data_IF_635850141163
#
_entry.id   IF_635850141163
#
_cell.length_a   1.000
_cell.length_b   1.000
_cell.length_c   1.000
_cell.angle_alpha   90.00
_cell.angle_beta   90.00
_cell.angle_gamma   90.00
#
_symmetry.space_group_name_H-M   'P 1'
#
loop_
_entity.id
_entity.type
_entity.pdbx_description
1 polymer ?
#
# COMPACT_ATOMS: atom_id res chain seq x y z
N UNK A 1 -2.35 -32.18 -7.36
CA UNK A 1 -1.17 -31.29 -7.20
C UNK A 1 -1.41 -31.64 -5.93
N UNK A 2 0.03 -31.96 -5.15
CA UNK A 2 0.05 -31.89 -3.65
C UNK A 2 0.74 -30.67 -3.19
N UNK A 3 -0.53 -29.24 -3.01
CA UNK A 3 -0.26 -28.62 -2.81
C UNK A 3 -0.69 -27.88 -1.59
N UNK A 4 -0.18 -26.94 -0.52
CA UNK A 4 -0.63 -26.81 0.89
C UNK A 4 -1.88 -25.88 0.26
N UNK A 5 -2.78 -25.82 1.57
CA UNK A 5 -4.47 -24.79 1.07
C UNK A 5 -3.48 -23.77 0.97
N UNK A 6 -2.86 -23.38 1.93
CA UNK A 6 -2.13 -21.76 1.99
C UNK A 6 -2.03 -21.70 0.05
N UNK A 7 -1.59 -22.15 -0.24
CA UNK A 7 -1.16 -22.16 -2.10
C UNK A 7 -2.16 -22.30 -3.21
N UNK A 8 -2.82 -22.66 -2.35
CA UNK A 8 -3.92 -23.07 -3.33
C UNK A 8 -5.09 -21.64 -3.74
N UNK A 9 -3.87 -20.74 -4.46
CA UNK A 9 -4.74 -19.36 -4.63
C UNK A 9 -4.42 -19.20 -6.24
N UNK A 10 -5.10 -18.84 -6.81
CA UNK A 10 -5.04 -18.51 -8.35
C UNK A 10 -5.59 -16.70 -8.61
N UNK A 11 -4.49 -15.71 -9.16
CA UNK A 11 -4.82 -14.58 -9.39
C UNK A 11 -5.09 -14.25 -10.87
N UNK A 12 -5.52 -13.53 -10.91
CA UNK A 12 -5.96 -13.10 -12.77
C UNK A 12 -5.73 -11.83 -13.09
N UNK A 13 -4.58 -11.24 -13.49
CA UNK A 13 -5.22 -9.84 -14.17
C UNK A 13 -5.21 -9.72 -15.60
N UNK A 14 -5.59 -8.81 -16.19
CA UNK A 14 -6.13 -7.95 -17.44
C UNK A 14 -5.95 -6.63 -17.98
N UNK A 15 -5.33 -6.36 -18.89
CA UNK A 15 -5.14 -4.79 -18.44
C UNK A 15 -6.17 -4.20 -20.51
N UNK A 16 -6.93 -5.10 -20.68
CA UNK A 16 -6.91 -4.96 -21.82
C UNK A 16 -7.12 -5.30 -23.37
N UNK A 17 -6.12 -5.75 -23.11
CA UNK A 17 -4.77 -6.87 -24.33
C UNK A 17 -4.45 -8.16 -23.91
N UNK A 18 -4.02 -7.86 -22.84
CA UNK A 18 -2.71 -9.00 -22.08
C UNK A 18 -3.91 -9.88 -20.81
N UNK A 19 -3.97 -10.98 -21.03
CA UNK A 19 -4.28 -11.61 -19.40
C UNK A 19 -3.44 -12.60 -19.00
N UNK A 20 -3.17 -12.13 -18.19
CA UNK A 20 -2.08 -13.10 -17.49
C UNK A 20 -2.70 -14.05 -16.10
N UNK A 21 -2.48 -15.29 -16.15
CA UNK A 21 -2.71 -16.13 -14.69
C UNK A 21 -1.57 -16.40 -13.67
N UNK A 22 -1.84 -15.97 -12.37
CA UNK A 22 -0.83 -16.51 -11.62
C UNK A 22 -1.05 -17.73 -10.70
N UNK A 23 -0.80 -18.62 -10.30
CA UNK A 23 -0.92 -19.64 -9.20
C UNK A 23 0.03 -20.01 -8.15
N UNK A 24 -0.30 -19.51 -7.05
CA UNK A 24 1.04 -19.79 -5.97
C UNK A 24 1.14 -21.80 -6.04
N UNK A 25 2.35 -21.68 -5.03
CA UNK A 25 2.44 -23.08 -5.26
C UNK A 25 4.06 -23.42 -6.12
N UNK A 26 4.48 -22.48 -7.03
CA UNK A 26 5.57 -22.80 -7.85
C UNK A 26 5.26 -22.74 -9.55
N UNK A 27 4.16 -22.56 -9.91
CA UNK A 27 4.02 -22.71 -11.04
C UNK A 27 4.11 -21.87 -11.81
N UNK A 28 4.15 -22.30 -13.24
CA UNK A 28 5.16 -20.95 -14.43
C UNK A 28 2.92 -20.21 -14.72
N UNK A 29 3.39 -18.82 -14.40
CA UNK A 29 1.92 -17.90 -15.10
C UNK A 29 1.68 -18.72 -16.55
N UNK A 30 0.65 -18.19 -16.94
CA UNK A 30 -0.27 -18.29 -18.12
C UNK A 30 -0.18 -17.06 -18.88
N UNK A 31 -0.19 -16.68 -19.66
CA UNK A 31 -0.02 -15.95 -20.50
C UNK A 31 -0.71 -15.51 -21.94
N UNK A 32 -1.70 -14.36 -22.07
CA UNK A 32 -2.42 -14.68 -23.63
C UNK A 32 -2.21 -13.60 -24.09
N UNK A 33 -2.95 -13.34 -25.44
CA UNK A 33 -2.68 -12.35 -26.01
C UNK A 33 -4.07 -12.00 -26.82
N UNK A 34 -5.01 -11.16 -26.09
CA UNK A 34 -6.48 -11.34 -26.60
C UNK A 34 -6.79 -10.85 -27.84
N UNK A 35 -5.79 -9.96 -28.27
CA UNK A 35 -5.97 -9.56 -29.49
C UNK A 35 -5.66 -10.16 -30.88
N UNK A 36 -4.91 -11.29 -30.34
CA UNK A 36 -4.63 -11.81 -31.82
C UNK A 36 -5.12 -13.57 -31.43
N UNK A 37 -5.33 -13.42 -29.96
CA UNK A 37 -5.57 -15.24 -29.31
C UNK A 37 -7.14 -14.99 -28.45
N UNK A 38 -8.05 -14.26 -28.75
CA UNK A 38 -9.39 -14.01 -27.95
C UNK A 38 -10.06 -14.97 -27.18
N UNK A 39 -9.65 -16.29 -27.56
CA UNK A 39 -9.88 -18.17 -27.31
C UNK A 39 -9.07 -18.23 -26.44
N UNK A 40 -8.32 -17.51 -26.12
CA UNK A 40 -7.36 -18.21 -25.00
C UNK A 40 -6.55 -19.54 -25.54
N UNK A 41 -6.34 -20.08 -26.51
CA UNK A 41 -5.79 -21.21 -26.76
C UNK A 41 -4.10 -21.48 -26.65
N UNK A 42 -3.40 -20.68 -26.46
CA UNK A 42 -2.06 -20.35 -26.96
C UNK A 42 -1.53 -19.29 -25.64
N UNK A 43 -0.76 -20.64 -24.70
CA UNK A 43 -0.27 -19.89 -23.80
C UNK A 43 0.90 -19.25 -23.88
N UNK A 44 1.27 -17.92 -23.89
CA UNK A 44 2.48 -17.79 -24.55
C UNK A 44 3.96 -17.41 -23.37
N UNK A 45 3.36 -17.82 -22.08
CA UNK A 45 4.48 -18.06 -21.26
C UNK A 45 5.45 -19.30 -21.16
N UNK A 46 5.37 -20.11 -22.25
CA UNK A 46 6.24 -21.64 -22.68
C UNK A 46 7.46 -20.92 -23.31
N UNK A 47 7.61 -20.19 -24.27
CA UNK A 47 8.49 -19.94 -25.36
C UNK A 47 9.58 -18.90 -24.36
N UNK A 48 9.22 -17.47 -23.40
CA UNK A 48 10.17 -16.74 -23.13
C UNK A 48 10.53 -15.79 -23.70
N UNK A 49 9.69 -15.69 -24.72
CA UNK A 49 9.46 -14.64 -25.86
C UNK A 49 8.86 -13.35 -25.25
N UNK A 50 8.05 -13.75 -24.14
CA UNK A 50 7.04 -12.55 -23.78
C UNK A 50 7.20 -11.98 -22.50
N UNK A 51 8.79 -12.37 -21.83
CA UNK A 51 8.73 -12.11 -20.58
C UNK A 51 8.58 -10.45 -19.53
N UNK A 52 8.76 -9.71 -20.98
CA UNK A 52 8.34 -8.44 -20.50
C UNK A 52 6.56 -7.41 -20.25
N UNK A 53 5.78 -8.70 -20.52
CA UNK A 53 4.44 -8.81 -20.76
C UNK A 53 4.42 -9.45 -19.45
N UNK A 54 4.90 -10.37 -19.16
CA UNK A 54 5.07 -10.74 -17.52
C UNK A 54 5.22 -10.11 -17.06
N UNK A 55 6.26 -9.50 -16.70
CA UNK A 55 6.76 -8.53 -15.57
C UNK A 55 6.23 -7.61 -15.40
N UNK A 56 5.90 -6.55 -16.70
CA UNK A 56 4.30 -5.60 -16.61
C UNK A 56 3.16 -5.85 -15.64
N UNK A 57 2.38 -7.32 -15.96
CA UNK A 57 1.53 -7.55 -15.36
C UNK A 57 1.68 -7.71 -13.97
N UNK A 58 2.86 -8.71 -13.77
CA UNK A 58 2.82 -8.81 -12.46
C UNK A 58 3.04 -7.63 -11.21
N UNK A 59 3.79 -6.60 -12.16
CA UNK A 59 4.01 -5.52 -11.66
C UNK A 59 2.68 -4.56 -11.10
N UNK A 60 1.81 -4.61 -12.04
CA UNK A 60 0.29 -3.84 -11.52
C UNK A 60 -0.25 -5.02 -11.04
N UNK A 61 -0.11 -6.57 -10.84
CA UNK A 61 -1.04 -7.17 -9.87
C UNK A 61 -0.16 -6.89 -8.83
N UNK A 62 1.05 -6.67 -8.29
CA UNK A 62 1.72 -6.64 -6.78
C UNK A 62 1.01 -5.20 -6.49
N UNK A 63 0.99 -4.03 -7.33
CA UNK A 63 0.39 -3.03 -6.83
C UNK A 63 -1.35 -2.63 -6.87
N UNK A 64 -1.91 -3.64 -7.14
CA UNK A 64 -3.36 -4.19 -7.00
C UNK A 64 -3.83 -4.65 -5.11
N UNK A 65 -2.16 -5.66 -5.12
CA UNK A 65 -1.99 -6.62 -4.20
C UNK A 65 -1.88 -5.55 -2.54
N UNK A 66 -0.94 -4.21 -2.94
CA UNK A 66 -0.37 -3.68 -2.26
C UNK A 66 -1.22 -3.21 -2.08
N UNK A 67 -2.67 -2.76 -2.48
CA UNK A 67 -3.44 -1.13 -2.20
C UNK A 67 -4.11 -0.95 -0.92
N UNK A 68 -4.29 -0.57 0.19
CA UNK A 68 -5.05 -0.53 1.49
C UNK A 68 -6.15 -0.85 1.57
N UNK A 69 -6.73 -1.62 1.34
CA UNK A 69 -8.06 -2.04 0.57
C UNK A 69 -8.98 -2.39 2.27
N UNK A 70 -8.26 -2.70 3.12
CA UNK A 70 -8.33 -2.67 4.80
C UNK A 70 -8.74 -1.38 5.23
N UNK A 71 -8.38 -0.39 5.01
CA UNK A 71 -8.68 1.36 5.72
C UNK A 71 -10.18 1.55 5.03
N UNK A 72 -11.15 1.59 5.78
CA UNK A 72 -12.21 1.51 5.40
C UNK A 72 -12.55 2.65 6.44
N UNK A 73 -12.31 3.26 7.95
CA UNK A 73 -13.09 3.86 8.86
C UNK A 73 -12.40 5.44 8.17
N UNK A 74 -11.41 5.36 7.45
CA UNK A 74 -11.09 7.10 7.39
C UNK A 74 -11.27 7.34 5.52
N UNK A 75 -11.55 8.22 5.36
CA UNK A 75 -11.47 8.77 3.66
C UNK A 75 -9.98 9.65 3.74
N UNK A 76 -9.90 9.11 2.47
CA UNK A 76 -8.38 10.02 2.16
C UNK A 76 -8.25 11.66 2.43
N UNK A 77 -9.34 11.93 2.21
CA UNK A 77 -9.69 13.69 2.38
C UNK A 77 -9.76 13.73 4.21
N UNK A 78 -10.21 12.73 4.48
CA UNK A 78 -10.28 13.03 6.75
C UNK A 78 -8.38 13.04 6.86
N UNK A 79 -7.56 11.82 6.23
CA UNK A 79 -6.34 11.51 6.50
C UNK A 79 -5.27 12.79 6.14
N UNK A 80 -5.68 13.61 5.18
CA UNK A 80 -5.00 14.87 4.59
C UNK A 80 -5.10 16.05 5.74
N UNK A 81 -6.72 15.89 5.62
CA UNK A 81 -7.10 17.01 7.20
C UNK A 81 -6.64 16.70 8.48
N UNK A 82 -6.29 15.33 8.79
CA UNK A 82 -5.86 15.07 10.00
C UNK A 82 -4.47 15.69 10.00
N UNK A 83 -3.25 15.98 9.22
CA UNK A 83 -1.85 16.13 9.39
C UNK A 83 -1.87 17.32 9.58
N UNK A 84 -0.65 17.37 11.11
CA UNK A 84 -0.53 18.73 11.69
C UNK A 84 -1.16 19.08 12.95
N UNK A 85 -2.88 18.72 12.93
CA UNK A 85 -3.73 18.83 13.85
C UNK A 85 -3.36 18.45 15.26
N UNK A 86 -2.33 17.52 15.55
CA UNK A 86 -1.76 17.08 16.89
C UNK A 86 -0.74 18.18 17.78
N UNK A 87 -0.35 19.07 16.67
CA UNK A 87 0.49 20.30 17.64
C UNK A 87 -0.27 21.07 18.10
N UNK A 88 -1.66 22.24 17.54
CA UNK A 88 -2.73 22.60 18.32
C UNK A 88 -3.11 21.68 19.44
N UNK A 89 -2.57 20.36 19.79
CA UNK A 89 -3.29 19.68 21.08
C UNK A 89 -2.16 19.45 21.92
N UNK A 90 -1.61 20.25 21.64
CA UNK A 90 -0.33 19.33 22.87
C UNK A 90 1.04 18.70 22.47
N UNK A 91 0.78 18.09 21.43
CA UNK A 91 1.88 17.29 20.88
C UNK A 91 3.01 17.65 20.25
N UNK A 92 4.13 17.82 21.27
CA UNK A 92 5.33 18.97 20.42
C UNK A 92 6.17 18.36 20.80
N UNK A 93 7.16 16.91 19.78
CA UNK A 93 8.06 16.03 19.88
C UNK A 93 9.38 16.95 19.29
N UNK A 94 10.45 16.50 19.74
CA UNK A 94 11.63 17.49 19.93
C UNK A 94 12.09 18.90 20.21
N UNK A 95 11.37 19.20 21.22
CA UNK A 95 11.08 20.60 21.69
C UNK A 95 12.03 20.71 22.65
N UNK A 96 12.98 21.16 22.77
CA UNK A 96 14.20 21.52 23.53
C UNK A 96 13.56 22.64 25.07
N UNK A 97 13.59 23.78 24.29
CA UNK A 97 13.14 25.32 25.18
C UNK A 97 11.93 25.87 24.56
N UNK A 98 11.74 25.26 23.52
CA UNK A 98 10.17 26.10 23.05
C UNK A 98 10.18 26.91 21.83
N UNK A 99 11.74 27.70 21.72
CA UNK A 99 12.09 28.33 20.53
C UNK A 99 11.75 27.68 19.10
N UNK A 100 11.79 26.06 18.94
CA UNK A 100 11.70 25.71 17.67
C UNK A 100 10.40 25.33 17.37
N UNK A 101 9.41 26.69 18.18
CA UNK A 101 7.85 26.46 17.16
C UNK A 101 7.41 27.77 17.64
N UNK A 102 6.33 27.83 16.96
CA UNK A 102 5.88 28.91 17.20
C UNK A 102 5.05 28.97 18.39
N UNK A 103 5.13 30.41 19.09
CA UNK A 103 4.78 30.83 20.41
C UNK A 103 3.46 30.12 21.09
N UNK A 104 2.82 30.27 19.79
CA UNK A 104 1.13 30.27 20.22
C UNK A 104 1.08 28.59 20.49
N UNK A 105 1.72 27.49 20.15
CA UNK A 105 2.19 26.19 20.24
C UNK A 105 2.41 26.03 21.52
N UNK A 106 3.23 26.55 22.26
CA UNK A 106 3.72 26.23 23.53
C UNK A 106 2.88 27.38 24.34
N UNK A 107 1.94 28.36 23.82
CA UNK A 107 1.25 29.03 25.26
C UNK A 107 0.51 28.33 26.52
N UNK A 108 0.37 27.08 26.13
CA UNK A 108 -0.56 26.50 27.51
C UNK A 108 1.08 25.50 28.99
N UNK A 109 2.03 26.14 28.08
CA UNK A 109 3.52 25.13 28.96
C UNK A 109 3.97 26.32 29.56
N UNK A 110 4.13 27.99 29.11
CA UNK A 110 4.46 28.75 29.43
C UNK A 110 3.91 29.49 30.68
N UNK A 111 4.70 29.84 31.76
CA UNK A 111 4.38 30.30 33.21
C UNK A 111 4.52 29.47 34.42
N UNK A 112 3.81 30.30 35.28
CA UNK A 112 4.14 29.85 37.43
C UNK A 112 3.55 28.70 37.17
N UNK A 113 4.46 27.95 37.69
CA UNK A 113 4.11 26.89 38.33
C UNK A 113 2.80 27.09 39.49
N UNK A 114 1.43 26.66 39.19
CA UNK A 114 0.58 26.77 39.83
C UNK A 114 0.41 25.85 41.35
N UNK A 115 1.57 24.72 41.78
CA UNK A 115 1.31 24.17 42.86
C UNK A 115 3.38 23.91 43.10
N UNK A 116 3.55 24.41 43.86
CA UNK A 116 5.26 23.55 44.39
C UNK A 116 4.57 22.44 45.26
N UNK A 117 5.42 21.17 44.51
CA UNK A 117 5.45 20.08 45.94
C UNK A 117 6.15 20.32 46.47
N UNK A 118 6.40 20.08 47.77
CA UNK A 118 6.95 20.27 48.91
C UNK A 118 7.62 19.22 48.90
N UNK A 119 9.36 18.84 48.76
CA UNK A 119 9.73 17.57 49.56
C UNK A 119 9.52 16.60 50.96
#
# INVERSE_FOLDING_TARGET
LDVEPRDARLYMIFDGRWKMMHAEGGFRPMLFDLENDPEEFHDLAKTGEHQDHIDRLYALLAQWGRRPAQRVTKSEQAIKNMRGKSLRKGILPFLYDGSEVDEELTMHYRGPVSQKIEE
#
